data_IF_628969962972
#
_entry.id   IF_628969962972
#
_cell.length_a   1.000
_cell.length_b   1.000
_cell.length_c   1.000
_cell.angle_alpha   90.00
_cell.angle_beta   90.00
_cell.angle_gamma   90.00
#
_symmetry.space_group_name_H-M   'P 1'
#
loop_
_entity.id
_entity.type
_entity.pdbx_description
1 polymer ?
#
# COMPACT_ATOMS: atom_id res chain seq x y z
N UNK A 1 34.18 -54.93 47.27
CA UNK A 1 33.62 -55.33 46.40
C UNK A 1 32.99 -55.02 46.05
N UNK A 2 32.99 -53.74 44.72
CA UNK A 2 32.91 -53.63 43.12
C UNK A 2 33.57 -52.82 42.30
N UNK A 3 34.09 -53.18 41.04
CA UNK A 3 35.01 -52.88 40.65
C UNK A 3 34.71 -51.25 39.51
N UNK A 4 35.64 -50.57 39.95
CA UNK A 4 35.57 -49.20 38.84
C UNK A 4 35.90 -49.73 37.03
N UNK A 5 34.74 -49.55 36.43
CA UNK A 5 35.09 -49.37 34.80
C UNK A 5 35.08 -48.29 34.25
N UNK A 6 36.20 -48.04 34.13
CA UNK A 6 36.17 -46.65 33.30
C UNK A 6 35.58 -46.88 31.60
N UNK A 7 34.93 -46.15 30.88
CA UNK A 7 34.49 -46.31 29.52
C UNK A 7 35.11 -44.84 28.93
N UNK A 8 35.68 -45.21 28.10
CA UNK A 8 36.21 -43.98 26.90
C UNK A 8 35.32 -43.07 26.27
N UNK A 9 35.70 -42.18 25.95
CA UNK A 9 35.67 -41.19 25.02
C UNK A 9 35.54 -41.89 23.92
N UNK A 10 33.97 -40.93 23.18
CA UNK A 10 33.95 -40.82 22.13
C UNK A 10 33.14 -39.15 21.40
N UNK A 11 33.80 -38.49 21.30
CA UNK A 11 33.52 -37.03 20.89
C UNK A 11 33.27 -37.10 19.43
N UNK A 12 31.95 -37.36 19.39
CA UNK A 12 32.00 -37.45 17.14
C UNK A 12 31.54 -35.75 17.45
N UNK A 13 32.38 -34.86 16.69
CA UNK A 13 32.36 -33.51 16.27
C UNK A 13 32.46 -33.84 14.95
N UNK A 14 30.91 -33.59 14.60
CA UNK A 14 30.47 -33.37 12.98
C UNK A 14 30.41 -32.50 13.17
N UNK A 15 31.16 -31.60 12.14
CA UNK A 15 31.45 -30.18 11.91
C UNK A 15 30.62 -30.42 10.43
N UNK A 16 29.33 -30.11 10.73
CA UNK A 16 28.67 -30.03 9.42
C UNK A 16 29.03 -28.41 8.94
N UNK A 17 29.88 -28.31 7.85
CA UNK A 17 29.92 -27.74 6.43
C UNK A 17 29.21 -27.26 6.10
N UNK A 18 28.12 -26.68 6.23
CA UNK A 18 26.54 -26.52 5.16
C UNK A 18 27.54 -25.40 4.03
N UNK A 19 27.30 -25.91 2.97
CA UNK A 19 27.83 -25.18 1.95
C UNK A 19 26.60 -24.07 1.91
N UNK A 20 26.75 -22.59 2.27
CA UNK A 20 25.91 -21.51 2.00
C UNK A 20 25.94 -21.58 0.71
N UNK A 21 24.40 -21.71 0.48
CA UNK A 21 23.74 -21.55 -0.98
C UNK A 21 23.37 -19.72 -1.14
N UNK A 22 24.63 -19.47 -1.75
CA UNK A 22 24.16 -17.33 -2.01
C UNK A 22 22.91 -17.30 -2.88
N UNK A 23 22.11 -17.46 -1.89
CA UNK A 23 20.81 -17.08 -3.06
C UNK A 23 21.06 -15.95 -3.33
N UNK A 24 20.23 -16.07 -5.18
CA UNK A 24 20.37 -14.71 -6.06
C UNK A 24 19.52 -13.59 -4.99
N UNK A 25 20.25 -12.85 -4.84
CA UNK A 25 19.35 -11.76 -4.07
C UNK A 25 18.64 -10.76 -5.56
N UNK A 26 17.67 -10.99 -5.75
CA UNK A 26 16.68 -10.53 -7.14
C UNK A 26 16.82 -9.37 -6.80
N UNK A 27 18.17 -8.45 -7.80
CA UNK A 27 17.54 -7.22 -7.79
C UNK A 27 16.79 -6.79 -8.87
N UNK A 28 15.71 -7.02 -8.14
CA UNK A 28 14.47 -5.73 -8.38
C UNK A 28 15.00 -4.22 -8.87
N UNK A 29 14.81 -3.85 -10.05
CA UNK A 29 15.58 -2.64 -10.44
C UNK A 29 14.46 -1.82 -9.43
N UNK A 30 15.08 -0.94 -8.88
CA UNK A 30 14.55 0.45 -7.66
C UNK A 30 13.14 1.24 -8.18
N UNK A 31 13.30 0.73 -9.80
CA UNK A 31 12.10 1.78 -10.82
C UNK A 31 10.63 0.97 -10.63
N UNK A 32 11.11 -0.02 -10.59
CA UNK A 32 9.80 -1.19 -10.38
C UNK A 32 9.11 -1.72 -9.34
N UNK A 33 9.63 -0.87 -8.58
CA UNK A 33 8.90 -1.28 -7.02
C UNK A 33 7.36 -0.02 -6.86
N UNK A 34 7.57 0.88 -7.01
CA UNK A 34 6.90 2.33 -7.38
C UNK A 34 5.71 1.79 -7.52
N UNK A 35 4.64 2.20 -7.10
CA UNK A 35 3.04 2.35 -6.92
C UNK A 35 2.40 3.72 -6.62
N UNK A 36 1.32 3.68 -7.22
CA UNK A 36 0.78 4.78 -6.52
C UNK A 36 -0.90 3.74 -5.78
N UNK A 37 -1.00 4.28 -4.68
CA UNK A 37 -1.99 3.83 -3.90
C UNK A 37 -3.15 5.26 -3.56
N UNK A 38 -4.31 4.96 -4.05
CA UNK A 38 -5.28 5.53 -4.04
C UNK A 38 -6.28 5.36 -2.93
N UNK A 39 -6.22 5.80 -1.88
CA UNK A 39 -6.92 5.85 -0.75
C UNK A 39 -8.22 6.54 -0.61
N UNK A 40 -9.51 5.80 -0.18
CA UNK A 40 -10.31 6.45 -0.27
C UNK A 40 -10.69 6.37 1.81
N UNK A 41 -10.82 7.28 2.30
CA UNK A 41 -10.84 6.70 3.51
C UNK A 41 -12.00 7.45 4.27
N UNK A 42 -12.79 6.70 5.08
CA UNK A 42 -13.93 6.67 5.76
C UNK A 42 -14.08 5.81 6.95
N UNK A 43 -14.78 6.63 7.78
CA UNK A 43 -15.39 5.87 9.24
C UNK A 43 -17.00 5.27 8.74
N UNK A 44 -17.34 4.58 9.42
CA UNK A 44 -18.42 3.32 9.50
C UNK A 44 -19.60 4.18 9.13
N UNK A 45 -20.19 5.57 9.36
CA UNK A 45 -21.09 6.09 8.85
C UNK A 45 -20.97 6.92 7.61
N UNK A 46 -21.76 6.01 6.79
CA UNK A 46 -22.13 6.38 5.76
C UNK A 46 -23.23 7.24 5.10
N UNK A 47 -23.05 8.41 4.25
CA UNK A 47 -24.16 8.88 3.66
C UNK A 47 -23.97 9.04 2.28
N UNK A 48 -25.10 9.35 1.79
CA UNK A 48 -25.59 8.96 -0.14
C UNK A 48 -23.89 9.56 -0.90
N UNK A 49 -23.94 10.89 -0.31
CA UNK A 49 -22.63 11.72 -0.85
C UNK A 49 -21.04 10.95 -0.54
N UNK A 50 -20.68 10.34 0.72
CA UNK A 50 -20.06 9.48 1.09
C UNK A 50 -19.97 7.63 -0.11
N UNK A 51 -21.04 7.54 -0.58
CA UNK A 51 -20.70 6.54 -0.81
C UNK A 51 -21.08 7.05 -2.24
N UNK A 52 -21.04 8.09 -2.86
CA UNK A 52 -20.94 8.86 -4.17
C UNK A 52 -19.64 8.87 -4.71
N UNK A 53 -19.00 8.88 -3.52
CA UNK A 53 -17.44 9.90 -3.65
C UNK A 53 -16.82 8.46 -4.00
N UNK A 54 -16.87 7.30 -2.88
CA UNK A 54 -16.27 6.16 -3.02
C UNK A 54 -16.28 5.62 -4.41
N UNK A 55 -17.53 6.05 -4.81
CA UNK A 55 -18.19 5.11 -6.18
C UNK A 55 -17.51 5.59 -7.01
N UNK A 56 -17.49 7.16 -7.76
CA UNK A 56 -16.61 7.61 -8.63
C UNK A 56 -15.02 7.90 -8.57
N UNK A 57 -14.45 7.59 -6.94
CA UNK A 57 -12.99 7.74 -7.15
C UNK A 57 -12.75 6.31 -7.78
N UNK A 58 -13.48 5.30 -7.28
CA UNK A 58 -13.37 3.79 -7.75
C UNK A 58 -13.36 4.00 -9.42
N UNK A 59 -14.26 4.64 -9.76
CA UNK A 59 -14.66 4.33 -11.17
C UNK A 59 -13.67 4.92 -11.74
N UNK A 60 -13.47 6.68 -11.58
CA UNK A 60 -12.04 6.92 -12.71
C UNK A 60 -10.28 6.30 -12.47
N UNK A 61 -10.61 5.34 -11.14
CA UNK A 61 -9.37 4.47 -11.43
C UNK A 61 -9.41 3.29 -12.27
N UNK A 62 -10.59 2.74 -12.05
CA UNK A 62 -10.53 1.09 -12.69
C UNK A 62 -11.15 1.82 -13.94
N UNK A 63 -11.84 2.83 -14.69
CA UNK A 63 -12.16 3.25 -16.51
C UNK A 63 -10.48 3.54 -16.54
N UNK A 64 -9.94 4.52 -16.02
CA UNK A 64 -9.04 5.01 -16.93
C UNK A 64 -7.60 4.84 -16.83
N UNK A 65 -7.45 3.97 -15.63
CA UNK A 65 -6.00 3.46 -15.47
C UNK A 65 -6.32 1.79 -15.61
N UNK A 66 -6.50 0.77 -16.30
CA UNK A 66 -6.78 -0.54 -16.32
C UNK A 66 -5.54 -0.93 -16.64
N UNK A 67 -4.72 -0.31 -17.63
CA UNK A 67 -3.25 -1.22 -17.40
C UNK A 67 -2.52 -1.28 -16.09
N UNK A 68 -2.58 0.18 -15.55
CA UNK A 68 -1.56 0.45 -14.38
C UNK A 68 -2.12 -0.62 -13.46
N UNK A 69 -3.60 -0.59 -13.42
CA UNK A 69 -4.37 -1.37 -12.12
C UNK A 69 -3.49 -3.21 -12.22
N UNK A 70 -3.80 -3.64 -13.69
CA UNK A 70 -3.50 -4.75 -14.04
C UNK A 70 -1.77 -5.43 -13.91
N UNK A 71 -1.24 -4.32 -13.85
CA UNK A 71 -0.30 -4.69 -13.61
C UNK A 71 0.60 -3.93 -12.18
N UNK A 72 -0.39 -3.45 -11.05
CA UNK A 72 0.10 -3.02 -9.66
C UNK A 72 0.87 -1.62 -9.61
N UNK A 73 0.85 -0.72 -10.24
CA UNK A 73 1.62 0.00 -10.91
C UNK A 73 -0.01 1.58 -9.65
N UNK A 74 -0.87 1.16 -10.38
CA UNK A 74 -1.86 1.92 -9.50
C UNK A 74 -2.57 0.81 -8.62
N UNK A 75 -3.02 0.93 -7.60
CA UNK A 75 -4.12 0.36 -6.42
C UNK A 75 -4.79 1.14 -5.42
N UNK A 76 -6.59 0.44 -5.78
CA UNK A 76 -7.92 1.38 -5.28
C UNK A 76 -8.18 1.12 -3.89
N UNK A 77 -7.75 1.37 -2.88
CA UNK A 77 -8.39 1.11 -1.15
C UNK A 77 -9.33 1.93 -0.68
N UNK A 78 -10.50 1.36 -0.59
CA UNK A 78 -11.53 2.07 0.61
C UNK A 78 -11.12 1.62 1.86
N UNK A 79 -10.95 2.25 2.91
CA UNK A 79 -10.59 2.27 4.11
C UNK A 79 -11.11 2.96 4.95
N UNK A 80 -11.80 2.26 6.04
CA UNK A 80 -12.13 2.58 7.50
C UNK A 80 -11.26 2.93 8.43
N UNK A 81 -11.38 4.04 8.58
CA UNK A 81 -10.24 4.48 9.49
C UNK A 81 -10.85 4.23 11.26
N UNK A 82 -12.23 3.13 11.23
CA UNK A 82 -12.24 3.07 12.87
C UNK A 82 -11.85 1.53 12.64
N UNK A 83 -11.80 0.77 11.64
CA UNK A 83 -11.41 -0.77 11.46
C UNK A 83 -9.87 -0.86 13.05
N UNK A 84 -9.79 -1.78 13.43
CA UNK A 84 -8.28 -2.04 13.99
C UNK A 84 -7.45 -1.72 13.27
N UNK A 85 -6.26 -1.30 13.51
CA UNK A 85 -4.98 -1.19 12.56
C UNK A 85 -4.96 -0.10 11.69
N UNK A 86 -6.28 0.64 11.52
CA UNK A 86 -6.36 1.71 10.45
C UNK A 86 -5.91 2.88 11.26
N UNK A 87 -6.46 3.51 12.48
CA UNK A 87 -6.63 4.69 13.02
C UNK A 87 -5.05 5.59 12.78
N UNK A 88 -4.15 4.99 12.54
CA UNK A 88 -2.79 5.55 12.77
C UNK A 88 -3.22 6.67 11.31
N UNK A 89 -3.76 6.18 10.38
CA UNK A 89 -3.97 6.84 9.10
C UNK A 89 -4.51 8.67 9.68
N UNK A 90 -5.40 8.73 10.54
CA UNK A 90 -5.58 9.71 11.27
C UNK A 90 -4.92 10.78 11.30
N UNK A 91 -4.12 10.43 11.85
CA UNK A 91 -2.80 11.18 12.16
C UNK A 91 -1.72 11.56 11.01
N UNK A 92 -1.43 10.26 9.99
CA UNK A 92 -0.58 10.22 8.84
C UNK A 92 -1.06 11.13 8.14
N UNK A 93 -2.14 11.39 7.52
CA UNK A 93 -2.77 12.20 6.64
C UNK A 93 -3.34 13.35 6.77
N UNK A 94 -3.19 13.27 8.55
CA UNK A 94 -4.17 14.80 9.61
C UNK A 94 -5.98 14.67 8.93
N UNK A 95 -6.46 13.31 9.13
CA UNK A 95 -7.73 13.32 8.59
C UNK A 95 -8.67 14.14 9.28
N UNK A 96 -9.54 15.11 8.94
CA UNK A 96 -10.52 15.54 9.48
C UNK A 96 -12.10 14.92 9.08
N UNK A 97 -12.01 14.19 7.75
CA UNK A 97 -13.27 13.54 7.28
C UNK A 97 -13.13 12.48 6.03
N UNK A 98 -14.12 12.30 5.07
CA UNK A 98 -13.85 11.59 4.03
C UNK A 98 -13.02 12.28 3.13
N UNK A 99 -11.34 11.53 2.85
CA UNK A 99 -10.45 12.12 1.89
C UNK A 99 -10.20 10.86 1.37
N UNK A 100 -9.82 11.66 -0.08
CA UNK A 100 -9.24 10.74 -1.16
C UNK A 100 -7.83 11.04 -1.23
N UNK A 101 -6.28 10.05 -0.92
CA UNK A 101 -5.58 10.38 -0.75
C UNK A 101 -4.87 9.48 -2.18
N UNK A 102 -3.92 10.42 -2.85
CA UNK A 102 -2.73 9.56 -3.67
C UNK A 102 -1.55 9.56 -2.65
N UNK A 103 -1.07 8.35 -2.58
CA UNK A 103 0.43 7.70 -1.68
C UNK A 103 1.24 7.60 -3.05
N UNK A 104 2.40 7.47 -3.44
CA UNK A 104 3.24 7.03 -4.35
C UNK A 104 4.28 6.40 -3.29
N UNK A 105 4.29 4.87 -3.01
CA UNK A 105 4.99 4.36 -2.39
C UNK A 105 6.18 3.42 -3.47
N UNK A 106 7.53 4.08 -2.45
CA UNK A 106 8.43 3.01 -3.55
C UNK A 106 9.11 2.21 -2.52
N UNK A 107 9.61 1.25 -3.16
CA UNK A 107 10.23 -0.18 -1.78
C UNK A 107 9.59 -0.06 -0.57
N UNK A 108 8.01 -0.37 -0.58
CA UNK A 108 7.23 -0.51 0.47
C UNK A 108 6.90 0.50 1.13
N UNK A 109 7.57 1.81 1.21
CA UNK A 109 7.83 3.17 1.71
C UNK A 109 6.57 4.31 1.33
N UNK A 110 5.76 4.67 1.76
CA UNK A 110 5.26 5.59 1.59
C UNK A 110 6.25 6.98 1.32
N UNK A 111 6.62 7.68 -0.15
CA UNK A 111 7.36 8.70 -0.70
C UNK A 111 6.97 10.26 -0.26
N UNK A 112 5.88 10.45 -0.93
CA UNK A 112 5.08 11.53 -0.87
C UNK A 112 3.65 10.80 -0.91
N UNK A 113 2.67 11.85 -0.55
CA UNK A 113 1.62 12.12 -0.57
C UNK A 113 0.63 12.87 -1.30
N UNK A 114 -0.74 13.10 -1.86
CA UNK A 114 -1.10 14.63 -1.95
C UNK A 114 -2.88 13.98 -1.67
N UNK A 115 -3.72 14.83 -0.86
CA UNK A 115 -4.80 15.26 -0.23
C UNK A 115 -5.70 15.81 -1.67
N UNK A 116 -7.04 15.10 -2.27
CA UNK A 116 -7.71 15.74 -3.15
C UNK A 116 -9.00 16.83 -2.78
N UNK A 117 -8.47 17.56 -2.18
CA UNK A 117 -9.18 18.53 -1.61
C UNK A 117 -10.68 18.73 -2.35
N UNK A 118 -11.14 19.00 -3.62
CA UNK A 118 -11.83 19.45 -4.38
C UNK A 118 -13.19 18.21 -4.41
N UNK A 119 -13.00 16.59 -3.64
CA UNK A 119 -13.50 15.97 -4.02
C UNK A 119 -15.43 16.49 -3.19
N UNK A 120 -15.17 16.81 -2.01
CA UNK A 120 -16.33 17.51 -1.36
C UNK A 120 -17.43 18.46 -2.76
N UNK A 121 -16.53 19.26 -2.91
CA UNK A 121 -16.86 20.61 -4.14
C UNK A 121 -17.85 19.51 -5.30
N UNK A 122 -17.35 18.75 -5.54
CA UNK A 122 -17.66 17.59 -6.86
C UNK A 122 -18.27 17.10 -6.37
N UNK A 123 -18.71 16.80 -5.09
CA UNK A 123 -19.16 14.73 -5.08
C UNK A 123 -20.54 15.01 -6.09
N UNK A 124 -21.52 16.24 -5.96
CA UNK A 124 -22.66 16.61 -6.57
C UNK A 124 -22.59 16.01 -8.38
N UNK A 125 -21.54 16.37 -8.65
CA UNK A 125 -21.38 16.50 -10.42
C UNK A 125 -20.48 15.25 -11.06
N UNK A 126 -20.68 14.24 -10.84
CA UNK A 126 -20.04 12.98 -11.49
C UNK A 126 -18.97 13.00 -12.50
N UNK A 127 -19.45 13.63 -13.34
CA UNK A 127 -18.16 13.93 -14.86
C UNK A 127 -17.29 14.88 -14.05
N UNK A 128 -17.64 15.60 -13.28
CA UNK A 128 -16.39 16.81 -12.98
C UNK A 128 -15.38 16.27 -11.89
N UNK A 129 -16.12 15.26 -11.13
CA UNK A 129 -15.44 14.50 -9.91
C UNK A 129 -14.77 13.16 -10.61
N UNK A 130 -14.95 12.53 -11.63
CA UNK A 130 -13.85 11.57 -12.53
C UNK A 130 -12.81 12.63 -13.14
N UNK A 131 -13.58 13.69 -13.86
CA UNK A 131 -11.80 14.07 -14.32
C UNK A 131 -11.01 14.70 -13.75
N UNK A 132 -11.30 15.68 -12.35
CA UNK A 132 -10.59 15.98 -11.84
C UNK A 132 -9.61 15.11 -11.14
N UNK A 133 -10.00 13.86 -10.54
CA UNK A 133 -9.59 12.36 -9.68
C UNK A 133 -8.27 11.72 -10.83
N UNK A 134 -9.16 11.53 -11.85
CA UNK A 134 -8.52 11.73 -13.21
C UNK A 134 -7.21 12.07 -13.35
N UNK A 135 -7.52 13.35 -13.78
CA UNK A 135 -6.36 14.34 -13.88
C UNK A 135 -5.31 14.42 -12.70
N UNK A 136 -6.24 14.54 -11.42
CA UNK A 136 -4.80 14.78 -10.48
C UNK A 136 -4.00 13.41 -10.11
N UNK A 137 -4.78 12.05 -10.70
CA UNK A 137 -3.79 11.30 -10.75
C UNK A 137 -2.48 11.17 -11.59
N UNK A 138 -3.10 11.34 -13.03
CA UNK A 138 -1.80 11.69 -13.90
C UNK A 138 -0.87 12.47 -13.54
N UNK A 139 -1.31 13.87 -13.25
CA UNK A 139 0.15 14.37 -12.84
C UNK A 139 0.89 13.86 -11.67
N UNK A 140 0.09 13.32 -10.23
CA UNK A 140 1.03 12.95 -9.46
C UNK A 140 1.54 11.66 -10.22
N UNK A 141 1.93 11.08 -10.91
CA UNK A 141 2.27 9.86 -11.65
C UNK A 141 3.24 10.47 -12.10
N UNK A 142 3.07 11.73 -12.98
CA UNK A 142 4.07 12.67 -13.36
C UNK A 142 5.18 13.16 -12.83
N UNK A 143 5.04 13.74 -11.81
CA UNK A 143 5.93 13.98 -10.93
C UNK A 143 6.39 13.14 -9.83
N UNK A 144 6.43 11.97 -10.47
CA UNK A 144 7.17 10.64 -9.37
C UNK A 144 8.54 10.13 -10.05
N UNK A 145 8.84 10.63 -11.75
CA UNK A 145 9.76 10.67 -12.56
C UNK A 145 10.56 11.51 -12.21
#
# INVERSE_FOLDING_TARGET
>A
MRKIIQVLAAVAVISAVSPAFAQPKAETDAKDSAKVIVYYFHDSFRCYTCNNMEKYSREAVETNFKKKLASGKIEFKAVNVEEQGNEHFIKDYNLYTKSLILSLVIDGKEVKSKNLDKIWQLARNKKKFINYVTGEIKTFIKDAH
#
